data_IF_669147674382
#
_entry.id   IF_669147674382
#
_cell.length_a   1.000
_cell.length_b   1.000
_cell.length_c   1.000
_cell.angle_alpha   90.00
_cell.angle_beta   90.00
_cell.angle_gamma   90.00
#
_symmetry.space_group_name_H-M   'P 1'
#
loop_
_entity.id
_entity.type
_entity.pdbx_description
1 polymer ?
#
# COMPACT_ATOMS: atom_id res chain seq x y z
N UNK A 1 30.37 12.72 15.55
CA UNK A 1 29.55 12.45 14.31
C UNK A 1 28.48 13.09 13.38
N UNK A 2 28.55 12.36 12.30
CA UNK A 2 27.81 13.34 11.57
C UNK A 2 26.19 12.29 11.79
N UNK A 3 25.24 13.42 12.29
CA UNK A 3 23.84 12.58 12.22
C UNK A 3 23.95 13.22 10.62
N UNK A 4 23.30 12.27 10.21
CA UNK A 4 22.66 12.19 8.49
C UNK A 4 21.20 12.52 8.95
N UNK A 5 21.01 13.72 8.46
CA UNK A 5 19.44 14.39 8.78
C UNK A 5 18.38 13.41 8.36
N UNK A 6 17.70 13.13 9.09
CA UNK A 6 16.70 12.43 9.17
C UNK A 6 15.72 12.76 7.96
N UNK A 7 15.39 11.76 6.91
CA UNK A 7 14.26 11.96 5.83
C UNK A 7 13.39 11.03 5.98
N UNK A 8 12.92 10.51 7.25
CA UNK A 8 11.68 9.77 7.30
C UNK A 8 10.51 10.44 8.36
N UNK A 9 11.13 11.96 8.56
CA UNK A 9 10.35 12.90 9.76
C UNK A 9 10.02 12.02 11.16
N UNK A 10 10.67 10.89 11.59
CA UNK A 10 10.79 10.22 12.65
C UNK A 10 10.59 8.74 12.46
N UNK A 11 9.66 8.28 11.53
CA UNK A 11 9.72 7.21 10.93
C UNK A 11 10.60 5.93 11.08
N UNK A 12 10.63 4.69 12.07
CA UNK A 12 11.93 4.25 12.51
C UNK A 12 11.91 2.58 11.80
N UNK A 13 10.74 1.94 11.56
CA UNK A 13 10.19 1.01 11.25
C UNK A 13 8.85 0.75 10.33
N UNK A 14 8.77 -0.82 9.61
CA UNK A 14 8.00 -0.85 8.88
C UNK A 14 6.55 -1.18 9.73
N UNK A 15 6.62 -0.76 10.78
CA UNK A 15 5.57 -0.65 11.62
C UNK A 15 4.96 0.82 11.57
N UNK A 16 5.87 1.89 11.57
CA UNK A 16 5.50 2.98 11.45
C UNK A 16 4.97 3.17 9.90
N UNK A 17 5.05 2.78 8.89
CA UNK A 17 4.57 2.70 7.76
C UNK A 17 3.11 2.16 7.78
N UNK A 18 3.26 1.15 8.33
CA UNK A 18 1.95 0.27 8.70
C UNK A 18 0.84 1.17 9.19
N UNK A 19 1.31 1.94 10.25
CA UNK A 19 0.50 2.88 11.12
C UNK A 19 -0.12 4.03 10.00
N UNK A 20 0.91 4.38 9.50
CA UNK A 20 0.33 4.94 8.10
C UNK A 20 -0.17 5.05 6.79
N UNK A 21 -0.13 3.71 6.67
CA UNK A 21 -1.21 3.11 5.58
C UNK A 21 -2.95 2.67 6.32
N UNK A 22 -2.53 2.50 7.85
CA UNK A 22 -4.14 2.84 8.58
C UNK A 22 -4.78 3.89 8.36
N UNK A 23 -3.53 5.03 8.44
CA UNK A 23 -4.28 6.77 8.54
C UNK A 23 -4.43 7.30 7.46
N UNK A 24 -3.96 7.03 6.17
CA UNK A 24 -4.57 6.87 5.06
C UNK A 24 -5.41 5.95 4.63
N UNK A 25 -6.03 5.01 5.08
CA UNK A 25 -6.70 4.09 4.81
C UNK A 25 -8.17 5.40 5.30
N UNK A 26 -7.98 5.67 6.87
CA UNK A 26 -9.07 6.54 7.50
C UNK A 26 -9.51 8.28 6.79
N UNK A 27 -8.72 8.32 6.32
CA UNK A 27 -8.72 9.43 5.49
C UNK A 27 -9.60 9.19 3.76
N UNK A 28 -8.74 8.09 3.31
CA UNK A 28 -9.82 7.90 2.58
C UNK A 28 -11.09 7.26 2.50
N UNK A 29 -11.64 6.78 3.77
CA UNK A 29 -12.85 6.31 4.15
C UNK A 29 -13.43 7.42 4.98
N UNK A 30 -13.20 8.48 5.41
CA UNK A 30 -13.45 9.65 5.82
C UNK A 30 -13.53 11.14 4.57
N UNK A 31 -13.14 10.55 3.29
CA UNK A 31 -12.90 11.53 2.03
C UNK A 31 -14.03 12.57 1.79
N UNK A 32 -14.34 13.54 1.85
CA UNK A 32 -15.16 14.35 1.58
C UNK A 32 -15.46 14.79 -0.28
N UNK A 33 -14.03 15.50 -0.50
CA UNK A 33 -13.79 15.68 -1.94
C UNK A 33 -13.78 14.63 -2.84
N UNK A 34 -13.76 15.05 -4.08
CA UNK A 34 -12.90 13.46 -5.21
C UNK A 34 -11.62 13.65 -4.89
N UNK A 35 -11.13 15.06 -4.73
CA UNK A 35 -9.71 15.03 -4.97
C UNK A 35 -9.12 14.58 -3.41
N UNK A 36 -9.65 14.66 -2.21
CA UNK A 36 -9.43 13.87 -0.72
C UNK A 36 -9.12 12.91 -1.35
N UNK A 37 -10.23 12.02 -1.97
CA UNK A 37 -10.34 10.61 -2.15
C UNK A 37 -9.08 10.00 -2.91
N UNK A 38 -8.85 10.92 -4.20
CA UNK A 38 -7.63 10.74 -5.09
C UNK A 38 -6.50 10.50 -3.92
N UNK A 39 -6.17 11.61 -3.68
CA UNK A 39 -4.77 11.71 -2.67
C UNK A 39 -4.67 10.76 -1.64
N UNK A 40 -6.18 10.33 -0.92
CA UNK A 40 -5.55 9.21 -0.01
C UNK A 40 -5.22 7.89 -0.68
N UNK A 41 -6.16 7.91 -1.85
CA UNK A 41 -6.12 6.32 -2.56
C UNK A 41 -4.41 6.22 -2.71
N UNK A 42 -4.06 7.29 -3.47
CA UNK A 42 -2.30 7.54 -3.78
C UNK A 42 -1.62 7.19 -2.71
N UNK A 43 -1.70 8.08 -1.68
CA UNK A 43 -1.10 7.88 -0.38
C UNK A 43 -1.00 6.40 0.18
N UNK A 44 -1.84 5.67 0.25
CA UNK A 44 -2.54 4.64 0.71
C UNK A 44 -1.86 3.34 -0.02
N UNK A 45 -1.76 3.60 -1.52
CA UNK A 45 -0.93 2.73 -2.32
C UNK A 45 0.71 2.89 -2.38
N UNK A 46 0.82 4.05 -2.09
CA UNK A 46 2.49 4.45 -1.89
C UNK A 46 2.91 4.04 -0.87
N UNK A 47 2.35 3.93 0.21
CA UNK A 47 2.79 3.73 1.66
C UNK A 47 2.40 1.72 2.12
N UNK A 48 1.95 1.34 1.22
CA UNK A 48 1.27 -0.30 1.55
C UNK A 48 2.53 -0.95 0.47
N UNK A 49 3.34 -0.03 -0.73
CA UNK A 49 4.34 -0.35 -1.34
C UNK A 49 5.45 -0.34 -0.76
N UNK A 50 5.47 0.94 -0.13
CA UNK A 50 6.51 1.26 0.32
C UNK A 50 7.48 0.25 1.77
N UNK A 51 6.16 -0.23 2.45
CA UNK A 51 6.51 -1.23 3.68
C UNK A 51 7.21 -2.36 3.15
N UNK A 52 7.41 -2.57 1.81
CA UNK A 52 8.13 -3.86 1.68
C UNK A 52 9.67 -3.30 1.48
N UNK A 53 9.82 -2.35 0.97
CA UNK A 53 11.18 -1.54 1.02
C UNK A 53 11.68 -1.45 2.37
N UNK A 54 11.15 -1.02 3.27
CA UNK A 54 11.55 -0.96 5.18
C UNK A 54 11.76 -2.63 5.52
N UNK A 55 10.67 -3.33 5.68
CA UNK A 55 10.64 -5.17 5.73
C UNK A 55 12.03 -5.33 5.35
N UNK A 56 12.20 -5.38 3.71
CA UNK A 56 13.65 -6.15 3.15
C UNK A 56 14.88 -5.00 3.58
N UNK A 57 14.70 -4.16 4.17
CA UNK A 57 16.15 -3.57 5.03
C UNK A 57 15.79 -3.72 6.68
N UNK A 58 15.15 -4.23 7.41
CA UNK A 58 15.06 -5.03 8.53
C UNK A 58 15.55 -6.34 8.78
N UNK A 59 15.09 -7.48 7.26
CA UNK A 59 15.54 -8.43 7.40
C UNK A 59 16.50 -8.57 7.92
N UNK A 60 17.18 -9.50 8.43
CA UNK A 60 18.29 -10.28 8.91
C UNK A 60 18.88 -11.12 7.54
N UNK A 61 20.00 -11.57 7.43
CA UNK A 61 20.36 -12.47 6.19
C UNK A 61 20.10 -13.51 5.87
N UNK A 62 19.17 -14.65 6.94
CA UNK A 62 19.05 -15.51 6.52
C UNK A 62 17.40 -15.24 6.23
N UNK A 63 16.73 -14.60 6.74
CA UNK A 63 15.22 -14.11 6.80
C UNK A 63 14.88 -13.32 4.88
N UNK A 64 16.43 -12.76 4.94
CA UNK A 64 16.24 -11.76 3.56
C UNK A 64 16.67 -12.66 2.41
N UNK A 65 17.00 -13.78 2.42
CA UNK A 65 17.42 -15.14 1.36
C UNK A 65 16.02 -15.84 1.71
N UNK A 66 15.73 -16.02 2.59
CA UNK A 66 14.26 -17.17 2.28
C UNK A 66 12.79 -16.32 1.96
N UNK A 67 12.70 -14.99 1.98
CA UNK A 67 11.88 -14.41 1.64
C UNK A 67 11.95 -13.93 0.21
N UNK A 68 13.01 -13.57 -0.12
CA UNK A 68 13.35 -13.05 -1.52
C UNK A 68 13.86 -14.06 -2.59
N UNK A 69 14.73 -14.98 -2.13
CA UNK A 69 15.53 -15.75 -2.84
C UNK A 69 16.80 -15.34 -3.30
N UNK A 70 17.20 -14.15 -2.76
CA UNK A 70 18.31 -13.44 -3.31
C UNK A 70 18.97 -12.93 -1.64
N UNK A 71 20.35 -13.40 -1.85
CA UNK A 71 21.10 -12.47 -0.35
C UNK A 71 21.16 -10.92 -0.33
N UNK A 72 21.35 -10.35 1.15
CA UNK A 72 20.97 -9.06 1.34
C UNK A 72 21.75 -7.96 0.12
N UNK A 73 21.60 -6.88 -0.14
CA UNK A 73 22.04 -6.02 -0.81
C UNK A 73 22.16 -6.51 -2.71
N UNK A 74 21.93 -8.20 -2.78
CA UNK A 74 21.44 -7.88 -4.57
C UNK A 74 20.50 -7.66 -5.02
N UNK A 75 20.54 -7.32 -6.16
CA UNK A 75 19.56 -6.62 -7.20
C UNK A 75 18.24 -8.32 -7.26
N UNK A 76 17.14 -7.73 -7.66
CA UNK A 76 15.59 -8.36 -7.35
C UNK A 76 15.45 -9.14 -6.55
N UNK A 77 16.03 -8.55 -4.96
CA UNK A 77 14.90 -8.58 -3.79
C UNK A 77 13.57 -8.40 -3.65
N UNK A 78 13.23 -7.29 -4.33
CA UNK A 78 11.35 -7.21 -4.67
C UNK A 78 10.78 -7.95 -5.33
N UNK A 79 11.24 -8.22 -6.51
CA UNK A 79 10.82 -9.18 -7.83
C UNK A 79 10.24 -10.93 -6.35
N UNK A 80 11.70 -10.91 -6.28
CA UNK A 80 12.03 -12.22 -5.31
C UNK A 80 11.30 -12.51 -4.01
N UNK A 81 10.81 -11.38 -3.67
CA UNK A 81 9.72 -11.23 -2.59
C UNK A 81 8.35 -11.64 -2.99
N UNK A 82 7.81 -10.93 -4.01
CA UNK A 82 6.80 -10.88 -4.62
C UNK A 82 6.32 -12.26 -5.12
N UNK A 83 7.31 -12.69 -5.75
CA UNK A 83 7.37 -14.01 -6.05
C UNK A 83 6.86 -15.03 -5.25
N UNK A 84 7.81 -15.30 -4.02
CA UNK A 84 7.59 -16.26 -2.86
C UNK A 84 6.60 -15.87 -2.01
N UNK A 85 6.03 -14.94 -1.73
CA UNK A 85 4.95 -13.87 -0.73
C UNK A 85 3.97 -13.65 -1.55
N UNK A 86 3.77 -13.50 -2.63
CA UNK A 86 2.65 -12.86 -3.18
C UNK A 86 1.35 -13.61 -3.26
N UNK A 87 1.24 -14.69 -2.76
CA UNK A 87 0.14 -15.81 -2.31
C UNK A 87 -0.66 -15.07 -0.85
N UNK A 88 0.30 -14.31 -0.03
CA UNK A 88 0.33 -14.08 1.16
C UNK A 88 -0.10 -12.68 1.11
N UNK A 89 0.42 -11.90 0.41
CA UNK A 89 0.69 -10.34 0.32
C UNK A 89 -0.48 -10.15 -1.32
N UNK A 90 -1.18 -10.74 -1.19
CA UNK A 90 -1.95 -10.49 -2.70
C UNK A 90 -2.35 -8.90 -3.69
N UNK A 91 -2.43 -8.45 -2.28
CA UNK A 91 -2.52 -6.67 -2.66
C UNK A 91 -1.17 -6.03 -3.19
N UNK A 92 -0.40 -6.57 -2.96
CA UNK A 92 0.94 -5.81 -3.09
C UNK A 92 1.55 -5.58 -4.43
N UNK A 93 0.98 -6.25 -5.51
CA UNK A 93 1.33 -5.76 -6.83
C UNK A 93 0.26 -4.57 -7.17
N UNK A 94 -1.01 -4.77 -7.04
CA UNK A 94 -1.56 -3.67 -7.02
C UNK A 94 -0.86 -2.42 -6.54
N UNK A 95 -0.66 -2.19 -5.32
CA UNK A 95 -0.20 -1.34 -4.65
C UNK A 95 1.22 -0.71 -5.00
N UNK A 96 1.91 -1.61 -5.62
CA UNK A 96 3.11 -1.45 -6.38
C UNK A 96 3.01 -0.72 -7.66
N UNK A 97 1.57 -1.28 -8.81
CA UNK A 97 1.56 -0.74 -9.82
C UNK A 97 1.15 0.65 -9.77
N UNK A 98 0.04 0.99 -8.69
CA UNK A 98 0.04 2.12 -8.36
C UNK A 98 1.13 3.12 -8.07
N UNK A 99 1.72 3.19 -7.21
CA UNK A 99 2.52 3.76 -7.01
C UNK A 99 3.86 3.67 -7.57
N UNK A 100 3.89 3.14 -8.80
CA UNK A 100 5.17 3.23 -9.64
C UNK A 100 4.09 4.13 -10.82
N UNK A 101 3.05 4.04 -11.55
CA UNK A 101 2.10 5.12 -12.30
C UNK A 101 2.37 6.53 -11.76
N UNK A 102 2.84 6.53 -10.31
CA UNK A 102 3.17 7.87 -9.88
C UNK A 102 4.62 8.75 -10.42
N UNK A 103 5.57 7.77 -10.02
CA UNK A 103 6.80 8.04 -10.07
C UNK A 103 7.17 7.89 -11.73
N UNK A 104 6.54 6.97 -12.20
CA UNK A 104 6.80 7.40 -13.70
C UNK A 104 5.79 6.80 -15.01
N UNK A 105 4.98 8.35 -14.85
CA UNK A 105 3.93 8.28 -16.02
C UNK A 105 4.25 7.92 -17.07
N UNK A 106 5.13 7.45 -17.36
CA UNK A 106 5.48 6.82 -19.07
C UNK A 106 6.33 5.66 -18.94
N UNK A 107 7.05 5.06 -17.49
CA UNK A 107 8.18 4.11 -17.78
C UNK A 107 7.68 2.83 -16.20
N UNK A 108 7.07 1.96 -16.41
CA UNK A 108 6.37 1.33 -15.45
C UNK A 108 7.96 -0.12 -15.52
N UNK A 109 8.55 0.06 -14.59
CA UNK A 109 9.24 -1.27 -13.93
C UNK A 109 8.49 -2.43 -13.46
N UNK A 110 8.77 -4.04 -14.10
CA UNK A 110 8.57 -4.92 -13.82
C UNK A 110 6.84 -5.07 -14.78
N UNK A 111 5.92 -6.38 -14.45
CA UNK A 111 5.22 -7.05 -15.69
C UNK A 111 4.21 -5.61 -14.94
N UNK A 112 2.99 -5.07 -15.97
CA UNK A 112 1.99 -4.33 -16.18
C UNK A 112 0.89 -5.46 -16.33
N UNK A 113 -0.13 -4.99 -15.51
CA UNK A 113 -1.27 -5.85 -15.20
C UNK A 113 -2.15 -5.21 -16.40
N UNK A 114 -2.30 -5.98 -17.38
CA UNK A 114 -3.16 -5.63 -18.93
C UNK A 114 -4.90 -5.63 -18.08
N UNK A 115 -4.88 -4.51 -18.82
CA UNK A 115 -6.58 -3.52 -18.61
C UNK A 115 -6.59 -3.39 -17.33
N UNK A 116 -5.61 -3.14 -16.57
CA UNK A 116 -6.08 -1.90 -15.14
C UNK A 116 -5.92 -0.83 -15.47
N UNK A 117 -6.85 0.08 -14.90
CA UNK A 117 -6.82 1.45 -14.88
C UNK A 117 -7.40 2.00 -13.56
N UNK A 118 -6.71 3.21 -12.75
CA UNK A 118 -7.87 3.96 -11.65
C UNK A 118 -8.70 4.73 -11.76
N UNK A 119 -9.28 5.74 -11.24
CA UNK A 119 -9.74 6.89 -11.41
C UNK A 119 -11.16 6.88 -9.62
N UNK A 120 -11.90 7.99 -9.90
CA UNK A 120 -12.53 8.46 -8.85
C UNK A 120 -14.19 8.82 -9.63
N UNK A 121 -14.74 8.33 -8.96
CA UNK A 121 -16.39 8.58 -9.12
C UNK A 121 -17.09 9.27 -7.80
N UNK A 122 -18.43 9.83 -8.14
CA UNK A 122 -19.38 10.33 -6.82
C UNK A 122 -20.50 9.24 -6.97
N UNK A 123 -20.65 8.57 -6.02
CA UNK A 123 -21.87 7.67 -5.44
C UNK A 123 -22.90 8.18 -5.17
N UNK A 124 -24.00 8.14 -5.70
CA UNK A 124 -25.28 8.62 -4.70
C UNK A 124 -26.02 7.34 -4.20
N UNK A 125 -26.08 7.64 -3.03
CA UNK A 125 -27.35 6.46 -2.34
C UNK A 125 -29.00 6.99 -2.36
N UNK A 126 -29.48 6.29 -2.33
CA UNK A 126 -30.90 6.06 -2.69
C UNK A 126 -31.47 5.11 -1.75
N UNK A 127 -33.08 6.51 -0.94
CA UNK A 127 -33.93 5.40 -0.20
C UNK A 127 -35.25 6.08 -0.89
N UNK A 128 -35.75 4.94 -1.71
CA UNK A 128 -36.98 5.56 -2.43
C UNK A 128 -36.35 6.46 -3.63
N UNK A 129 -37.47 7.70 -3.66
CA UNK A 129 -36.76 8.45 -4.96
C UNK A 129 -36.06 9.80 -4.55
N UNK A 130 -35.60 9.69 -3.44
CA UNK A 130 -34.41 10.37 -2.55
C UNK A 130 -33.29 10.13 -2.29
N UNK A 131 -32.25 10.72 -2.79
CA UNK A 131 -31.12 10.92 -3.06
C UNK A 131 -31.00 11.05 -0.89
N UNK A 132 -30.11 10.29 -0.32
CA UNK A 132 -29.74 10.21 1.25
C UNK A 132 -28.37 10.54 1.15
N UNK A 133 -27.45 10.22 0.55
CA UNK A 133 -26.13 10.75 0.66
C UNK A 133 -25.15 10.70 -0.90
N UNK A 134 -24.45 11.32 -0.97
CA UNK A 134 -23.63 11.47 -1.59
C UNK A 134 -22.12 11.36 -1.69
N UNK A 135 -21.60 10.63 -1.55
CA UNK A 135 -19.91 10.75 -1.67
C UNK A 135 -18.87 10.67 -2.59
N UNK A 136 -17.85 10.89 -3.02
CA UNK A 136 -16.78 10.57 -3.70
C UNK A 136 -15.77 9.43 -3.23
N UNK A 137 -15.72 8.89 -4.01
CA UNK A 137 -15.00 7.16 -4.45
C UNK A 137 -14.29 6.96 -5.30
N UNK A 138 -12.73 6.17 -4.70
CA UNK A 138 -11.78 5.76 -5.94
C UNK A 138 -12.08 4.00 -6.28
N UNK A 139 -11.64 4.11 -7.59
CA UNK A 139 -11.97 2.42 -7.99
C UNK A 139 -10.42 2.39 -8.56
N UNK A 140 -10.57 0.71 -8.65
CA UNK A 140 -9.80 0.15 -9.83
C UNK A 140 -10.47 -0.20 -10.69
N UNK A 141 -10.06 -0.33 -12.14
CA UNK A 141 -10.66 -1.08 -13.31
C UNK A 141 -9.87 -2.38 -13.75
N UNK A 142 -10.50 -3.48 -13.86
CA UNK A 142 -9.99 -4.46 -14.37
C UNK A 142 -10.96 -4.79 -15.28
N UNK A 143 -10.51 -4.74 -16.48
CA UNK A 143 -11.47 -5.95 -17.12
C UNK A 143 -12.98 -5.31 -17.97
N UNK A 144 -13.00 -4.03 -17.27
CA UNK A 144 -14.15 -3.54 -17.31
C UNK A 144 -14.74 -3.64 -16.09
N UNK A 145 -14.55 -3.91 -15.35
CA UNK A 145 -14.90 -4.28 -13.87
C UNK A 145 -14.78 -3.43 -12.60
N UNK A 146 -15.47 -2.66 -11.82
CA UNK A 146 -15.08 -1.35 -10.78
C UNK A 146 -14.65 -1.99 -9.67
N UNK A 147 -13.73 -1.59 -9.09
CA UNK A 147 -13.09 -2.49 -7.47
C UNK A 147 -12.94 -1.56 -6.64
N UNK A 148 -13.75 -1.28 -5.73
CA UNK A 148 -13.24 -0.45 -3.96
C UNK A 148 -11.91 -0.45 -3.98
N UNK A 149 -11.25 0.69 -4.18
CA UNK A 149 -9.44 0.89 -3.18
C UNK A 149 -9.51 0.44 -2.06
N UNK A 150 -11.34 1.38 -1.39
CA UNK A 150 -10.63 0.87 -0.10
C UNK A 150 -10.54 -0.27 0.54
N UNK A 151 -11.39 -1.44 -0.05
CA UNK A 151 -11.37 -2.58 0.71
C UNK A 151 -10.04 -3.87 0.23
N UNK A 152 -9.33 -3.08 -1.22
CA UNK A 152 -8.22 -3.75 -1.85
C UNK A 152 -6.90 -3.05 -0.38
N UNK A 153 -6.91 -1.88 -0.10
CA UNK A 153 -6.10 -1.45 1.12
C UNK A 153 -6.55 -1.65 2.10
N UNK A 154 -7.80 -2.21 2.73
CA UNK A 154 -8.00 -2.98 3.76
C UNK A 154 -7.14 -4.41 4.39
N UNK A 155 -7.56 -5.03 2.70
CA UNK A 155 -6.93 -6.59 2.69
C UNK A 155 -5.43 -6.20 2.65
N UNK A 156 -5.22 -5.22 2.10
CA UNK A 156 -3.56 -5.14 2.13
C UNK A 156 -3.07 -4.71 3.73
N UNK A 157 -3.59 -4.20 4.41
CA UNK A 157 -3.71 -3.48 5.73
C UNK A 157 -3.37 -5.27 6.48
N UNK A 158 -4.15 -5.48 6.37
CA UNK A 158 -4.42 -7.50 7.24
C UNK A 158 -3.27 -8.34 6.79
N UNK A 159 -3.04 -8.07 5.45
CA UNK A 159 -2.37 -9.18 4.60
C UNK A 159 -0.66 -8.54 6.03
N UNK A 160 -0.40 -7.44 5.43
CA UNK A 160 1.16 -6.58 6.09
C UNK A 160 0.50 -7.14 7.69
N UNK A 161 -0.34 -6.63 8.36
CA UNK A 161 -0.45 -6.85 9.70
C UNK A 161 0.10 -8.28 10.12
N UNK A 162 -0.50 -8.92 9.46
CA UNK A 162 -0.25 -10.63 9.39
C UNK A 162 1.10 -10.93 9.01
N UNK A 163 1.54 -10.63 8.45
CA UNK A 163 3.09 -10.85 7.78
C UNK A 163 3.94 -10.48 9.08
N UNK A 164 3.70 -9.31 9.21
CA UNK A 164 4.82 -8.55 10.24
C UNK A 164 4.69 -9.48 11.55
N UNK A 165 3.77 -9.15 12.16
CA UNK A 165 3.73 -10.44 13.11
C UNK A 165 4.03 -11.73 12.87
N UNK A 166 3.75 -12.58 11.65
CA UNK A 166 4.64 -13.56 11.76
C UNK A 166 6.21 -13.57 11.47
N UNK A 167 6.77 -12.47 10.92
CA UNK A 167 7.73 -12.28 10.77
C UNK A 167 8.82 -11.87 11.60
N UNK A 168 7.87 -11.20 13.05
CA UNK A 168 8.60 -11.05 14.08
C UNK A 168 9.30 -9.50 13.61
N UNK A 169 8.82 -8.64 12.85
CA UNK A 169 8.97 -7.08 12.74
C UNK A 169 7.87 -5.99 13.11
N UNK A 170 6.97 -6.40 13.79
CA UNK A 170 5.65 -5.66 14.93
C UNK A 170 6.29 -5.00 15.70
N UNK A 171 6.21 -3.89 15.57
CA UNK A 171 6.75 -3.32 17.06
C UNK A 171 5.96 -2.44 17.54
N UNK A 172 5.54 -3.19 19.41
CA UNK A 172 4.48 -2.56 19.80
C UNK A 172 4.73 -0.60 20.03
N UNK A 173 3.83 -0.11 19.81
CA UNK A 173 3.97 1.39 19.85
C UNK A 173 3.39 2.21 21.50
N UNK A 174 4.10 2.95 21.90
CA UNK A 174 3.27 3.27 22.75
C UNK A 174 2.11 4.04 22.88
N UNK A 175 1.38 3.88 23.54
CA UNK A 175 0.05 4.70 23.71
C UNK A 175 -0.05 5.96 23.20
N UNK A 176 -0.75 6.48 22.87
CA UNK A 176 -0.81 7.86 22.22
C UNK A 176 -1.29 8.30 23.72
N UNK A 177 -0.21 9.83 23.86
CA UNK A 177 -0.46 10.55 24.56
C UNK A 177 -1.89 11.56 24.56
#
# INVERSE_FOLDING_TARGET
>A
MATSPDKTFGLRSSTDLYLKLIYDIDRLRSGGSTKAVQYAAFDAAITASHILDWVLHELDEVSHLRLTGVGKGKKGAVGGFIQRNGGMLGGLEFCRQIANSVKHVTITMGPVMTNMSTGSTVKLEWQGDRITNAYAQAFIKIDDQKYSVIELFQSMAEQWFLFLEIEGLWVEQPPEE
#
